data_IF_587064811416
#
_entry.id   IF_587064811416
#
_cell.length_a   1.000
_cell.length_b   1.000
_cell.length_c   1.000
_cell.angle_alpha   90.00
_cell.angle_beta   90.00
_cell.angle_gamma   90.00
#
_symmetry.space_group_name_H-M   'P 1'
#
loop_
_entity.id
_entity.type
_entity.pdbx_description
1 polymer ?
#
# COMPACT_ATOMS: atom_id res chain seq x y z
N UNK A 1 2.54 21.45 -15.23
CA UNK A 1 1.16 20.81 -14.66
C UNK A 1 2.19 19.53 -14.33
N UNK A 2 1.34 19.02 -13.83
CA UNK A 2 2.09 17.84 -13.20
C UNK A 2 1.59 15.98 -13.77
N UNK A 3 2.85 15.78 -14.26
CA UNK A 3 2.65 14.52 -15.58
C UNK A 3 2.35 13.27 -15.19
N UNK A 4 1.05 13.17 -15.19
CA UNK A 4 -0.02 12.37 -15.44
C UNK A 4 0.34 11.04 -16.00
N UNK A 5 1.48 10.28 -15.71
CA UNK A 5 1.73 9.00 -16.48
C UNK A 5 0.96 8.21 -16.62
N UNK A 6 0.37 8.21 -17.78
CA UNK A 6 -1.24 7.40 -18.14
C UNK A 6 -1.30 6.06 -18.21
N UNK A 7 -1.23 5.41 -17.35
CA UNK A 7 -1.30 4.29 -16.61
C UNK A 7 -2.94 4.33 -15.76
N UNK A 8 -3.39 3.39 -16.41
CA UNK A 8 -4.61 2.97 -15.99
C UNK A 8 -4.53 2.32 -14.97
N UNK A 9 -4.54 1.98 -13.42
CA UNK A 9 -4.95 0.71 -12.59
C UNK A 9 -6.02 0.18 -12.20
N UNK A 10 -6.27 -1.31 -13.05
CA UNK A 10 -8.14 -1.62 -12.42
C UNK A 10 -8.18 -2.08 -11.03
N UNK A 11 -7.54 -2.09 -10.48
CA UNK A 11 -7.22 -2.97 -9.39
C UNK A 11 -5.74 -2.12 -7.91
N UNK A 12 -6.27 -2.74 -7.02
CA UNK A 12 -5.54 -2.00 -5.86
C UNK A 12 -4.02 -2.75 -6.22
N UNK A 13 -4.38 -4.31 -6.34
CA UNK A 13 -3.08 -4.94 -6.47
C UNK A 13 -2.30 -4.48 -7.71
N UNK A 14 -3.16 -4.12 -9.06
CA UNK A 14 -2.17 -3.72 -9.96
C UNK A 14 -1.88 -2.06 -9.50
N UNK A 15 -2.13 -1.61 -8.66
CA UNK A 15 -1.77 -0.19 -8.31
C UNK A 15 -0.57 -0.47 -7.39
N UNK A 16 -0.79 -1.45 -6.68
CA UNK A 16 0.56 -1.67 -5.82
C UNK A 16 2.33 -2.20 -6.89
N UNK A 17 1.29 -3.01 -7.73
CA UNK A 17 2.35 -3.61 -8.93
C UNK A 17 3.24 -2.27 -10.09
N UNK A 18 1.78 -1.29 -10.36
CA UNK A 18 2.40 -0.52 -10.94
C UNK A 18 3.87 0.93 -10.13
N UNK A 19 3.14 0.96 -8.74
CA UNK A 19 3.59 1.79 -8.39
C UNK A 19 5.41 1.27 -7.80
N UNK A 20 5.62 -0.37 -7.60
CA UNK A 20 6.75 -0.79 -8.06
C UNK A 20 7.68 -0.54 -9.04
N UNK A 21 6.70 -0.64 -9.79
CA UNK A 21 7.59 -0.37 -11.43
C UNK A 21 7.61 1.01 -11.61
N UNK A 22 7.07 1.76 -10.85
CA UNK A 22 7.38 3.09 -10.79
C UNK A 22 8.29 3.89 -9.96
N UNK A 23 8.47 2.31 -8.95
CA UNK A 23 9.90 3.39 -7.83
C UNK A 23 9.21 3.78 -6.90
N UNK A 24 7.75 4.08 -6.54
CA UNK A 24 6.80 4.48 -5.88
C UNK A 24 6.77 4.22 -4.42
N UNK A 25 6.70 2.41 -5.05
CA UNK A 25 6.56 1.53 -3.67
C UNK A 25 7.65 0.82 -3.35
N UNK A 26 8.26 1.04 -2.34
CA UNK A 26 9.48 0.19 -2.28
C UNK A 26 8.52 -1.32 -1.19
N UNK A 27 9.36 -2.32 -1.65
CA UNK A 27 8.58 -3.69 -0.87
C UNK A 27 7.65 -4.35 -0.95
N UNK A 28 7.15 -4.30 -2.10
CA UNK A 28 5.57 -4.58 -2.51
C UNK A 28 5.23 -6.06 -2.10
N UNK A 29 5.79 -6.18 -1.39
CA UNK A 29 5.08 -7.59 -0.99
C UNK A 29 4.36 -7.15 0.67
N UNK A 30 5.55 -6.43 1.18
CA UNK A 30 4.36 -6.14 2.63
C UNK A 30 2.89 -4.93 2.08
N UNK A 31 3.56 -4.47 0.91
CA UNK A 31 1.94 -4.17 0.71
C UNK A 31 1.00 -4.90 0.10
N UNK A 32 1.45 -6.16 -0.10
CA UNK A 32 0.16 -7.38 -0.71
C UNK A 32 -0.34 -7.75 0.74
N UNK A 33 0.44 -7.69 2.02
CA UNK A 33 -0.25 -8.14 3.12
C UNK A 33 -0.98 -7.24 3.74
N UNK A 34 -0.33 -5.78 4.06
CA UNK A 34 -1.49 -4.58 4.17
C UNK A 34 -3.24 -4.73 3.05
N UNK A 35 -2.82 -5.08 2.09
CA UNK A 35 -4.19 -5.43 1.48
C UNK A 35 -4.92 -6.25 1.85
N UNK A 36 -4.23 -7.38 2.36
CA UNK A 36 -4.77 -8.86 2.62
C UNK A 36 -5.55 -8.07 4.03
N UNK A 37 -4.87 -7.44 4.97
CA UNK A 37 -4.82 -7.55 6.73
C UNK A 37 -6.50 -5.96 6.07
N UNK A 38 -6.23 -5.25 5.22
CA UNK A 38 -7.56 -4.55 4.88
C UNK A 38 -8.65 -5.27 4.38
N UNK A 39 -8.43 -6.64 3.99
CA UNK A 39 -9.87 -7.67 3.82
C UNK A 39 -10.29 -8.55 4.38
N UNK A 40 -9.66 -8.63 5.68
CA UNK A 40 -9.87 -9.32 6.94
C UNK A 40 -10.64 -8.14 7.97
N UNK A 41 -10.15 -7.27 7.89
CA UNK A 41 -10.88 -5.78 8.75
C UNK A 41 -12.54 -6.20 8.56
N UNK A 42 -13.22 -6.65 7.90
CA UNK A 42 -14.53 -7.03 7.51
C UNK A 42 -14.98 -8.34 8.79
N UNK A 43 -13.70 -8.86 8.87
CA UNK A 43 -14.17 -10.00 10.27
C UNK A 43 -13.29 -10.25 11.53
N UNK A 44 -13.14 -8.37 11.62
CA UNK A 44 -12.70 -7.89 12.79
C UNK A 44 -13.60 -8.35 14.41
N UNK A 45 -15.05 -8.80 14.28
CA UNK A 45 -15.25 -9.36 15.31
C UNK A 45 -14.75 -10.52 15.95
N UNK A 46 -13.95 -11.08 15.31
CA UNK A 46 -13.00 -12.23 15.94
C UNK A 46 -11.38 -11.11 17.00
N UNK A 47 -11.36 -11.41 17.93
CA UNK A 47 -10.60 -10.63 18.55
C UNK A 47 -9.02 -10.98 18.23
N UNK A 48 -8.51 -12.38 18.12
CA UNK A 48 -8.01 -12.74 18.36
C UNK A 48 -6.91 -12.28 16.37
N UNK A 49 -8.33 -12.44 15.53
CA UNK A 49 -7.35 -11.59 14.15
C UNK A 49 -7.45 -10.02 14.37
N UNK A 50 -8.11 -9.35 15.17
CA UNK A 50 -7.67 -7.98 15.69
C UNK A 50 -6.80 -7.72 15.74
N UNK A 51 -5.81 -8.89 16.61
CA UNK A 51 -4.50 -8.59 17.44
C UNK A 51 -3.38 -8.78 16.08
N UNK A 52 -3.68 -10.09 15.45
CA UNK A 52 -2.99 -10.34 14.68
C UNK A 52 -2.50 -9.04 12.99
N UNK A 53 -4.19 -9.09 12.83
CA UNK A 53 -3.95 -7.70 11.37
C UNK A 53 -3.64 -6.61 12.65
N UNK A 54 -3.12 -6.16 13.90
CA UNK A 54 -2.72 -5.04 14.52
C UNK A 54 -1.00 -4.97 14.14
N UNK A 55 -0.74 -6.38 14.79
CA UNK A 55 0.66 -6.50 14.47
C UNK A 55 1.58 -6.56 13.09
N UNK A 56 0.42 -7.06 12.10
CA UNK A 56 0.76 -7.08 11.13
C UNK A 56 1.27 -5.90 9.91
N UNK A 57 0.24 -4.51 10.92
CA UNK A 57 0.12 -3.56 10.01
C UNK A 57 1.54 -2.64 10.75
N UNK A 58 2.41 -3.31 11.42
CA UNK A 58 2.85 -2.50 12.19
C UNK A 58 4.19 -1.80 10.98
N UNK A 59 4.53 -0.71 11.26
CA UNK A 59 5.34 0.53 9.57
C UNK A 59 4.51 0.51 8.80
N UNK A 60 2.98 0.14 8.53
CA UNK A 60 2.29 0.84 7.29
C UNK A 60 2.65 2.10 7.42
N UNK A 61 2.03 3.06 8.22
CA UNK A 61 2.35 4.43 8.43
C UNK A 61 3.83 5.32 7.76
N UNK A 62 4.63 4.40 8.13
CA UNK A 62 6.10 5.03 7.81
C UNK A 62 6.12 4.85 5.90
N UNK A 63 5.85 3.25 5.75
CA UNK A 63 5.81 2.98 4.10
C UNK A 63 4.87 3.82 3.66
N UNK A 64 3.83 3.89 4.06
CA UNK A 64 3.25 5.28 3.40
C UNK A 64 4.14 6.33 3.45
N UNK A 65 3.93 7.19 4.49
CA UNK A 65 5.03 8.51 5.00
C UNK A 65 6.43 8.72 3.44
N UNK A 66 7.02 7.26 3.46
CA UNK A 66 8.22 6.96 2.46
C UNK A 66 7.47 7.38 1.14
N UNK A 67 6.32 6.58 0.84
CA UNK A 67 5.98 6.92 -0.62
C UNK A 67 5.26 8.20 -1.23
N UNK A 68 4.52 8.52 0.31
CA UNK A 68 3.90 10.40 -0.23
C UNK A 68 5.31 11.13 -0.07
N UNK A 69 6.83 10.74 0.07
CA UNK A 69 7.88 11.32 -0.45
C UNK A 69 8.74 11.46 -1.86
N UNK A 70 8.39 9.87 -2.16
CA UNK A 70 8.48 9.11 -3.41
C UNK A 70 7.71 10.36 -4.78
N UNK A 71 7.08 10.07 -4.32
CA UNK A 71 5.66 10.86 -4.87
C UNK A 71 6.08 12.48 -5.34
N UNK A 72 6.43 13.01 -3.91
CA UNK A 72 6.54 14.68 -4.33
C UNK A 72 7.91 14.38 -4.76
N UNK A 73 8.70 14.00 -4.68
CA UNK A 73 10.25 14.01 -5.98
C UNK A 73 9.86 13.69 -6.68
N UNK A 74 9.04 13.01 -7.52
CA UNK A 74 9.14 12.32 -8.85
C UNK A 74 8.32 13.75 -9.80
N UNK A 75 7.71 14.38 -9.34
CA UNK A 75 7.22 15.65 -9.87
C UNK A 75 5.98 15.11 -10.95
N UNK A 76 5.10 14.70 -10.02
CA UNK A 76 3.99 14.19 -10.79
C UNK A 76 3.24 14.32 -10.07
#
# INVERSE_FOLDING_TARGET
MPSIKGVEVASPREAIRVGAELSIIEDPDKWFVDLQNRNLTTHIYDAEMAEKIFQEVNGFAQRVSQMVVEIEKSDI
#
